data_IF_636142739496
#
_entry.id   IF_636142739496
#
_cell.length_a   1.000
_cell.length_b   1.000
_cell.length_c   1.000
_cell.angle_alpha   90.00
_cell.angle_beta   90.00
_cell.angle_gamma   90.00
#
_symmetry.space_group_name_H-M   'P 1'
#
loop_
_entity.id
_entity.type
_entity.pdbx_description
1 polymer ?
#
# COMPACT_ATOMS: atom_id res chain seq x y z
N UNK A 1 6.43 17.05 -9.34
CA UNK A 1 5.26 16.83 -9.04
C UNK A 1 4.82 14.95 -9.45
N UNK A 2 4.43 14.68 -8.68
CA UNK A 2 3.71 13.10 -9.43
C UNK A 2 2.13 12.88 -8.83
N UNK A 3 2.15 12.20 -10.29
CA UNK A 3 0.44 12.15 -9.72
C UNK A 3 -0.30 11.11 -9.01
N UNK A 4 -1.09 11.12 -8.29
CA UNK A 4 -1.69 9.91 -7.75
C UNK A 4 -2.77 9.24 -8.35
N UNK A 5 -3.31 9.76 -8.83
CA UNK A 5 -5.08 9.14 -9.48
C UNK A 5 -5.89 10.30 -10.11
N UNK A 6 -6.00 9.86 -11.59
CA UNK A 6 -6.65 11.25 -12.12
C UNK A 6 -8.13 10.18 -13.09
N UNK A 7 -9.05 11.26 -12.74
CA UNK A 7 -10.80 10.47 -13.32
C UNK A 7 -11.37 11.55 -13.78
N UNK A 8 -12.65 11.33 -14.17
CA UNK A 8 -13.99 12.19 -14.42
C UNK A 8 -15.02 12.21 -13.13
N UNK A 9 -15.18 13.33 -12.58
CA UNK A 9 -16.32 12.79 -11.68
C UNK A 9 -17.11 14.07 -11.55
N UNK A 10 -18.18 13.71 -11.38
CA UNK A 10 -19.41 14.81 -11.17
C UNK A 10 -19.13 15.51 -9.61
N UNK A 11 -19.12 16.83 -10.06
CA UNK A 11 -19.31 18.03 -8.96
C UNK A 11 -20.43 18.81 -8.62
N UNK A 12 -20.94 18.53 -7.83
CA UNK A 12 -21.83 19.84 -6.98
C UNK A 12 -21.24 21.22 -7.02
N UNK A 13 -21.66 21.93 -7.52
CA UNK A 13 -21.13 23.50 -7.12
C UNK A 13 -21.93 24.13 -6.17
N UNK A 14 -21.06 24.83 -5.50
CA UNK A 14 -21.52 25.63 -3.92
C UNK A 14 -22.75 26.55 -4.15
N UNK A 15 -23.13 27.12 -5.38
CA UNK A 15 -23.92 27.74 -5.19
C UNK A 15 -25.04 27.77 -5.94
N UNK A 16 -25.42 27.04 -6.81
CA UNK A 16 -26.22 26.68 -7.48
C UNK A 16 -26.56 25.22 -7.16
N UNK A 17 -26.31 24.57 -6.64
CA UNK A 17 -26.18 22.77 -6.49
C UNK A 17 -26.43 21.91 -7.34
N UNK A 18 -26.18 22.39 -8.71
CA UNK A 18 -25.82 22.32 -9.86
C UNK A 18 -24.69 20.80 -10.08
N UNK A 19 -25.02 19.93 -10.70
CA UNK A 19 -23.96 18.55 -10.95
C UNK A 19 -22.83 18.72 -12.44
N UNK A 20 -22.05 19.59 -12.46
CA UNK A 20 -21.37 19.16 -13.36
C UNK A 20 -19.75 17.92 -13.36
N UNK A 21 -19.60 17.88 -15.26
CA UNK A 21 -18.65 17.03 -14.91
C UNK A 21 -17.44 17.60 -15.03
N UNK A 22 -16.47 17.17 -14.46
CA UNK A 22 -15.27 17.22 -14.16
C UNK A 22 -14.03 16.59 -14.27
N UNK A 23 -12.67 16.76 -15.21
CA UNK A 23 -11.81 16.17 -14.58
C UNK A 23 -10.91 16.20 -13.57
N UNK A 24 -10.51 15.02 -12.68
CA UNK A 24 -10.26 15.47 -11.19
C UNK A 24 -8.59 15.15 -11.21
N UNK A 25 -7.31 15.79 -10.89
CA UNK A 25 -5.98 15.27 -10.88
C UNK A 25 -5.90 15.17 -9.20
N UNK A 26 -5.57 14.00 -8.64
CA UNK A 26 -4.95 14.12 -7.14
C UNK A 26 -3.56 13.85 -7.40
N UNK A 27 -2.79 14.81 -6.28
CA UNK A 27 -1.22 15.28 -6.88
C UNK A 27 -0.75 14.52 -5.15
N UNK A 28 0.45 13.89 -5.65
CA UNK A 28 1.04 13.12 -4.10
C UNK A 28 1.18 14.57 -2.89
N UNK A 29 1.18 15.23 -3.26
CA UNK A 29 1.44 16.72 -2.74
C UNK A 29 0.42 17.06 -1.80
N UNK A 30 -1.18 16.50 -1.68
CA UNK A 30 -1.95 16.90 -1.71
C UNK A 30 -2.84 17.52 -2.23
N UNK A 31 -2.88 18.23 -3.14
CA UNK A 31 -3.58 19.27 -4.19
C UNK A 31 -4.90 18.21 -4.90
N UNK A 32 -5.73 18.42 -4.83
CA UNK A 32 -6.52 18.28 -5.47
C UNK A 32 -7.29 18.94 -6.69
N UNK A 33 -7.02 18.83 -7.76
CA UNK A 33 -7.33 19.79 -8.61
C UNK A 33 -8.76 19.77 -9.59
N UNK A 34 -9.30 20.26 -10.12
CA UNK A 34 -10.76 20.21 -10.95
C UNK A 34 -10.30 21.25 -12.19
N UNK A 35 -10.58 20.35 -13.60
CA UNK A 35 -10.82 20.77 -14.57
C UNK A 35 -12.28 20.50 -15.49
N UNK A 36 -12.10 21.70 -16.68
CA UNK A 36 -13.26 21.52 -17.07
C UNK A 36 -13.01 20.40 -18.42
N UNK A 37 -11.74 19.68 -18.94
CA UNK A 37 -11.49 18.70 -19.97
C UNK A 37 -10.62 18.11 -19.71
N UNK A 38 -10.74 16.72 -19.64
CA UNK A 38 -9.02 16.64 -19.26
C UNK A 38 -7.55 16.79 -20.78
N UNK A 39 -7.67 17.94 -20.93
CA UNK A 39 -6.82 18.64 -21.08
C UNK A 39 -5.96 19.32 -20.26
N UNK A 40 -6.25 19.52 -19.33
CA UNK A 40 -5.78 20.54 -18.13
C UNK A 40 -5.61 22.06 -18.11
N UNK A 41 -6.34 22.53 -19.00
CA UNK A 41 -6.16 23.87 -20.04
C UNK A 41 -7.25 24.61 -18.84
N UNK A 42 -8.06 24.22 -18.86
CA UNK A 42 -9.29 24.84 -18.04
C UNK A 42 -9.13 24.43 -16.51
N UNK A 43 -8.42 24.81 -15.78
CA UNK A 43 -8.96 25.41 -14.26
C UNK A 43 -10.16 25.99 -13.55
N UNK A 44 -10.69 25.06 -13.12
CA UNK A 44 -11.60 25.45 -12.17
C UNK A 44 -11.58 25.73 -10.61
N UNK A 45 -11.04 24.84 -9.74
CA UNK A 45 -10.65 25.24 -8.68
C UNK A 45 -9.73 24.04 -7.94
N UNK A 46 -9.42 24.44 -7.21
CA UNK A 46 -8.30 23.46 -6.38
C UNK A 46 -8.24 23.45 -4.44
N UNK A 47 -8.37 22.19 -4.18
CA UNK A 47 -8.29 21.86 -2.88
C UNK A 47 -7.27 21.15 -2.63
N UNK A 48 -7.11 21.76 -0.91
CA UNK A 48 -5.56 21.18 -0.55
C UNK A 48 -6.03 20.19 0.78
N UNK A 49 -5.65 19.18 0.11
CA UNK A 49 -6.61 17.85 1.35
C UNK A 49 -5.85 18.22 2.69
N UNK A 50 -3.73 18.25 2.65
CA UNK A 50 -3.32 18.25 3.65
C UNK A 50 -4.13 19.31 4.66
N UNK A 51 -4.02 20.51 4.73
CA UNK A 51 -4.43 21.65 5.00
C UNK A 51 -5.94 21.68 5.47
N UNK A 52 -6.79 21.61 4.53
CA UNK A 52 -8.33 21.54 4.76
C UNK A 52 -9.42 20.19 4.51
N UNK A 53 -8.57 19.18 4.34
CA UNK A 53 -9.51 17.87 4.47
C UNK A 53 -9.80 17.52 6.34
N UNK A 54 -10.96 17.08 7.01
CA UNK A 54 -11.38 16.66 7.63
C UNK A 54 -11.28 15.30 8.25
N UNK A 55 -12.44 14.92 6.59
CA UNK A 55 -13.39 13.80 6.73
C UNK A 55 -13.33 13.44 5.17
N UNK A 56 -13.56 11.97 4.76
CA UNK A 56 -13.92 11.99 3.19
C UNK A 56 -15.26 10.70 4.39
N UNK A 57 -16.21 10.66 3.13
CA UNK A 57 -17.64 10.09 3.30
C UNK A 57 -17.57 9.53 1.99
N UNK A 58 -18.54 8.46 2.03
CA UNK A 58 -18.79 7.75 1.00
C UNK A 58 -19.95 7.19 0.65
N UNK A 59 -20.51 6.83 -0.16
CA UNK A 59 -22.32 6.34 -0.88
C UNK A 59 -23.25 6.46 0.68
N UNK A 60 -23.63 6.04 1.34
CA UNK A 60 -24.77 5.98 2.39
C UNK A 60 -24.25 6.93 3.48
N UNK A 61 -23.22 6.75 3.72
CA UNK A 61 -22.42 8.18 4.55
C UNK A 61 -22.86 9.17 4.57
N UNK A 62 -23.19 10.10 3.14
CA UNK A 62 -23.48 11.15 2.67
C UNK A 62 -25.26 11.72 2.69
N UNK A 63 -25.25 11.38 4.10
CA UNK A 63 -26.91 11.62 4.58
C UNK A 63 -27.39 13.44 3.94
N UNK A 64 -28.47 13.44 3.60
CA UNK A 64 -29.29 14.71 3.21
C UNK A 64 -28.74 15.27 1.75
N UNK A 65 -27.79 14.32 0.79
CA UNK A 65 -27.36 14.94 -0.41
C UNK A 65 -27.87 14.08 -1.36
N UNK A 66 -28.46 14.90 -2.08
CA UNK A 66 -29.31 14.45 -3.60
C UNK A 66 -28.12 14.07 -4.70
N UNK A 67 -28.20 12.95 -5.14
CA UNK A 67 -27.59 12.42 -6.15
C UNK A 67 -27.76 12.96 -7.57
N UNK A 68 -26.87 13.06 -8.82
CA UNK A 68 -27.73 13.62 -9.94
C UNK A 68 -28.65 12.72 -10.33
N UNK A 69 -29.62 12.54 -11.57
CA UNK A 69 -30.50 12.31 -11.34
C UNK A 69 -30.30 10.64 -11.73
N UNK A 70 -29.06 10.47 -12.77
CA UNK A 70 -28.76 9.28 -13.32
C UNK A 70 -28.25 8.50 -12.29
N UNK A 71 -27.75 8.93 -11.00
CA UNK A 71 -26.82 7.67 -10.44
C UNK A 71 -27.22 8.01 -8.96
N UNK A 72 -27.00 6.56 -8.39
CA UNK A 72 -27.52 6.16 -7.16
C UNK A 72 -26.65 7.02 -5.93
N UNK A 73 -27.46 7.24 -4.78
CA UNK A 73 -26.70 7.63 -3.59
C UNK A 73 -25.29 6.91 -3.04
N UNK A 74 -25.30 5.63 -3.52
CA UNK A 74 -23.80 5.12 -3.32
C UNK A 74 -22.67 5.27 -3.90
N UNK A 75 -23.02 5.64 -4.90
CA UNK A 75 -21.87 6.67 -5.80
C UNK A 75 -21.57 7.96 -5.29
N UNK A 76 -22.04 8.87 -4.33
CA UNK A 76 -21.71 9.77 -3.73
C UNK A 76 -20.29 9.67 -3.00
N UNK A 77 -19.60 10.73 -3.08
CA UNK A 77 -18.11 10.75 -2.26
C UNK A 77 -18.56 12.46 -1.17
N UNK A 78 -18.43 12.94 -0.11
CA UNK A 78 -18.66 13.91 0.13
C UNK A 78 -16.88 14.45 1.11
N UNK A 79 -16.09 14.85 0.93
CA UNK A 79 -14.58 15.31 1.46
C UNK A 79 -15.43 16.47 2.23
N UNK A 80 -15.19 16.58 3.97
CA UNK A 80 -15.73 17.43 4.78
C UNK A 80 -14.50 18.01 4.52
N UNK A 81 -14.39 19.64 4.61
CA UNK A 81 -13.45 20.55 4.73
C UNK A 81 -13.57 21.29 6.22
N UNK A 82 -12.85 22.43 6.42
CA UNK A 82 -12.39 22.74 7.88
C UNK A 82 -13.39 23.97 7.45
N UNK A 83 -13.83 24.09 8.44
CA UNK A 83 -15.09 25.29 9.01
C UNK A 83 -16.56 24.95 8.50
N UNK A 84 -16.49 23.76 8.09
CA UNK A 84 -17.98 23.24 8.05
C UNK A 84 -18.34 23.27 6.09
N UNK A 85 -17.35 23.62 5.36
CA UNK A 85 -17.43 22.81 3.86
C UNK A 85 -17.40 22.03 3.60
N UNK A 86 -18.19 21.75 2.59
CA UNK A 86 -18.06 20.24 2.69
C UNK A 86 -17.92 20.50 0.68
N UNK A 87 -17.14 19.97 -0.17
CA UNK A 87 -17.31 19.32 -1.14
C UNK A 87 -17.51 17.96 -1.73
N UNK A 88 -19.21 18.10 -3.09
CA UNK A 88 -19.61 16.90 -2.92
C UNK A 88 -19.47 16.74 -4.37
N UNK A 89 -19.37 15.25 -4.43
CA UNK A 89 -18.79 14.35 -5.69
C UNK A 89 -19.52 13.49 -5.71
N UNK A 90 -19.71 12.94 -7.04
CA UNK A 90 -20.26 11.77 -7.65
C UNK A 90 -19.53 10.75 -8.30
N UNK A 91 -19.43 10.08 -8.30
CA UNK A 91 -18.79 8.22 -9.16
C UNK A 91 -19.63 8.32 -9.84
N UNK A 92 -18.63 7.47 -10.99
CA UNK A 92 -19.66 6.84 -11.67
C UNK A 92 -20.24 4.84 -11.27
N UNK A 93 -19.74 4.77 -10.04
CA UNK A 93 -19.91 3.60 -9.83
C UNK A 93 -19.66 3.72 -7.69
N UNK A 94 -20.08 2.91 -7.11
CA UNK A 94 -19.76 2.52 -6.01
C UNK A 94 -18.40 2.01 -5.55
N UNK A 95 -17.96 1.38 -6.40
CA UNK A 95 -15.87 1.11 -6.39
C UNK A 95 -15.05 2.26 -6.27
N UNK A 96 -15.73 2.78 -7.48
CA UNK A 96 -15.01 3.95 -7.83
C UNK A 96 -15.18 4.98 -6.65
N UNK A 97 -16.33 5.37 -5.86
CA UNK A 97 -16.42 6.33 -4.70
C UNK A 97 -15.41 6.00 -3.54
N UNK A 98 -15.45 4.37 -3.63
CA UNK A 98 -14.74 4.12 -2.48
C UNK A 98 -13.15 4.11 -3.01
N UNK A 99 -12.80 3.58 -4.19
CA UNK A 99 -11.57 4.14 -4.47
C UNK A 99 -10.92 4.98 -4.46
N UNK A 100 -11.63 6.33 -4.54
CA UNK A 100 -11.44 7.89 -4.29
C UNK A 100 -11.35 8.13 -3.14
N UNK A 101 -12.37 7.82 -2.20
CA UNK A 101 -12.31 8.22 -0.64
C UNK A 101 -11.27 7.39 -0.42
N UNK A 102 -10.63 6.31 -0.32
CA UNK A 102 -9.51 5.54 0.22
C UNK A 102 -7.97 6.62 -0.51
N UNK A 103 -7.74 7.18 -1.96
CA UNK A 103 -7.17 7.48 -2.37
C UNK A 103 -6.81 8.90 -1.78
N UNK A 104 -8.11 9.37 -1.24
CA UNK A 104 -8.14 11.12 -0.49
C UNK A 104 -7.68 10.98 0.81
N UNK A 105 -8.25 9.83 1.65
CA UNK A 105 -7.53 9.99 2.81
C UNK A 105 -6.47 9.55 3.08
N UNK A 106 -5.47 9.09 1.92
CA UNK A 106 -4.31 8.45 1.83
C UNK A 106 -3.16 9.35 1.31
N UNK A 107 -3.70 10.80 0.87
CA UNK A 107 -3.40 11.69 -0.21
C UNK A 107 -2.80 12.59 1.29
N UNK A 108 -4.46 12.88 2.03
CA UNK A 108 -4.22 13.51 3.19
C UNK A 108 -3.38 13.34 4.32
N UNK A 109 -3.23 11.69 4.71
CA UNK A 109 -2.09 11.14 5.51
C UNK A 109 -0.59 11.59 5.09
N UNK A 110 -0.62 11.20 4.04
CA UNK A 110 0.66 10.95 3.05
C UNK A 110 2.21 12.47 3.41
N UNK A 111 1.98 12.57 4.71
CA UNK A 111 3.38 13.86 5.33
C UNK A 111 4.50 13.04 3.95
N UNK A 112 4.78 13.38 2.80
CA UNK A 112 5.75 13.18 1.99
C UNK A 112 6.96 12.70 2.49
N UNK A 113 7.20 11.01 3.11
CA UNK A 113 8.62 10.68 2.70
C UNK A 113 8.70 10.76 1.33
N UNK A 114 9.69 11.69 1.40
CA UNK A 114 10.41 11.83 -0.51
C UNK A 114 11.39 10.92 0.40
N UNK A 115 11.56 9.52 -0.06
CA UNK A 115 12.41 9.05 -0.20
C UNK A 115 14.15 9.51 -0.84
N UNK A 116 14.99 10.84 -0.26
CA UNK A 116 16.23 11.36 -0.91
C UNK A 116 16.85 10.31 -0.76
N UNK A 117 17.24 9.12 -1.66
CA UNK A 117 18.59 8.55 -1.62
C UNK A 117 19.61 9.04 -1.70
N UNK A 118 19.93 10.47 -1.37
CA UNK A 118 20.94 11.44 -0.55
C UNK A 118 21.38 12.59 0.77
N UNK A 119 20.02 11.81 1.46
CA UNK A 119 19.27 11.88 2.50
C UNK A 119 19.63 10.77 3.62
N UNK A 120 20.04 9.84 2.76
CA UNK A 120 20.61 8.73 3.66
C UNK A 120 22.07 8.23 3.51
N UNK A 121 22.50 9.15 4.99
CA UNK A 121 23.59 9.26 5.08
C UNK A 121 23.61 7.61 5.94
N UNK A 122 23.14 6.35 5.54
CA UNK A 122 23.96 5.47 6.00
C UNK A 122 25.72 5.68 6.00
N UNK A 123 25.85 5.89 6.99
CA UNK A 123 27.01 5.28 7.78
C UNK A 123 26.83 4.08 7.35
N UNK A 124 28.05 3.50 6.14
CA UNK A 124 28.44 1.78 6.52
C UNK A 124 29.24 1.65 7.35
N UNK A 125 28.19 1.30 8.59
CA UNK A 125 29.27 0.32 9.99
C UNK A 125 29.72 -1.20 9.25
N UNK A 126 30.81 -0.96 9.40
CA UNK A 126 31.81 -2.00 9.17
C UNK A 126 30.89 -3.46 9.84
N UNK A 127 30.70 -4.61 9.38
CA UNK A 127 30.39 -5.50 10.20
C UNK A 127 31.47 -5.82 11.49
N UNK A 128 31.46 -5.63 13.28
CA UNK A 128 31.92 -6.11 13.82
C UNK A 128 32.48 -7.70 13.67
N UNK A 129 33.15 -8.37 14.61
CA UNK A 129 33.53 -9.50 14.58
C UNK A 129 32.29 -10.79 15.40
N UNK A 130 30.78 -9.64 15.63
CA UNK A 130 30.01 -10.47 16.16
C UNK A 130 28.73 -10.68 15.54
N UNK A 131 28.60 -10.30 13.83
CA UNK A 131 28.19 -10.45 12.61
C UNK A 131 26.26 -8.99 13.00
N UNK A 132 26.74 -8.04 14.32
CA UNK A 132 26.22 -7.12 14.40
C UNK A 132 25.89 -6.01 13.81
N UNK A 133 24.86 -5.33 12.94
CA UNK A 133 24.70 -3.96 12.09
C UNK A 133 24.22 -3.06 13.22
N UNK A 134 24.55 -2.57 13.64
CA UNK A 134 23.91 -0.94 14.59
C UNK A 134 24.12 0.44 13.82
N UNK A 135 22.51 0.46 13.34
CA UNK A 135 21.95 1.31 13.10
C UNK A 135 21.64 2.54 13.53
N UNK A 136 22.38 4.05 13.60
CA UNK A 136 21.88 5.04 14.45
C UNK A 136 21.15 6.23 13.00
N UNK A 137 20.03 6.50 13.28
CA UNK A 137 19.25 7.29 13.28
C UNK A 137 20.01 8.89 13.18
N UNK A 138 20.95 9.49 11.68
CA UNK A 138 21.69 10.43 11.97
C UNK A 138 21.17 11.94 12.26
N UNK A 139 19.77 12.14 13.00
CA UNK A 139 19.57 13.35 13.71
C UNK A 139 20.13 13.01 15.38
N UNK A 140 20.93 13.85 15.82
CA UNK A 140 21.26 13.54 17.76
C UNK A 140 19.99 14.00 18.52
N UNK A 141 19.16 13.31 18.42
CA UNK A 141 18.51 13.81 19.05
C UNK A 141 17.61 12.37 19.70
N UNK A 142 18.29 11.73 20.27
CA UNK A 142 16.94 10.37 21.02
C UNK A 142 16.03 9.61 20.43
N UNK A 143 16.59 8.74 18.92
CA UNK A 143 15.64 7.65 18.45
C UNK A 143 15.99 6.54 19.03
N UNK A 144 15.48 5.44 18.71
CA UNK A 144 15.43 4.55 18.88
C UNK A 144 16.50 3.60 18.17
N UNK A 145 17.12 2.91 19.29
CA UNK A 145 18.74 2.48 18.63
C UNK A 145 18.11 0.82 17.88
N UNK A 146 18.82 0.25 16.58
CA UNK A 146 18.06 -0.91 15.87
C UNK A 146 18.94 -1.51 15.78
N UNK A 147 19.29 -2.57 16.69
CA UNK A 147 20.43 -4.03 16.08
C UNK A 147 19.60 -4.69 15.49
N UNK A 148 20.51 -5.12 14.59
CA UNK A 148 20.45 -6.18 13.27
C UNK A 148 21.19 -6.84 13.62
N UNK A 149 20.93 -8.01 13.99
CA UNK A 149 21.85 -9.54 14.32
C UNK A 149 21.74 -9.98 13.01
N UNK A 150 22.70 -10.55 12.17
CA UNK A 150 22.78 -11.38 10.83
C UNK A 150 22.86 -12.55 11.40
N UNK A 151 21.60 -13.01 11.43
CA UNK A 151 21.96 -15.25 11.76
C UNK A 151 21.94 -15.63 10.65
N UNK A 152 23.06 -16.11 10.34
CA UNK A 152 23.41 -17.12 9.16
C UNK A 152 22.52 -18.20 9.32
N UNK A 153 21.05 -18.26 8.25
CA UNK A 153 20.45 -19.44 8.38
C UNK A 153 21.11 -20.47 7.81
N UNK A 154 22.25 -20.78 7.68
CA UNK A 154 23.05 -21.63 6.55
C UNK A 154 23.44 -23.23 7.81
N UNK A 155 23.01 -22.82 9.19
CA UNK A 155 23.24 -24.40 9.90
C UNK A 155 22.25 -25.10 10.65
N UNK A 156 20.89 -24.44 10.64
CA UNK A 156 19.71 -24.95 11.08
C UNK A 156 19.27 -26.16 9.74
N UNK A 157 19.05 -26.19 8.73
CA UNK A 157 18.60 -27.70 8.12
C UNK A 157 19.44 -28.76 7.32
N UNK A 158 21.00 -28.83 7.91
CA UNK A 158 21.74 -30.13 7.54
C UNK A 158 21.50 -31.13 8.14
N UNK A 159 21.62 -31.06 9.52
CA UNK A 159 21.23 -32.05 10.61
C UNK A 159 20.07 -32.98 10.46
N UNK A 160 18.87 -32.35 9.91
CA UNK A 160 17.66 -32.84 9.68
C UNK A 160 17.66 -33.92 8.24
N UNK A 161 18.59 -33.58 6.95
CA UNK A 161 18.44 -34.11 5.88
C UNK A 161 19.74 -35.32 6.10
N UNK A 162 20.56 -35.00 7.00
CA UNK A 162 21.19 -36.06 7.04
C UNK A 162 20.93 -37.45 7.93
N UNK A 163 19.78 -36.76 8.63
CA UNK A 163 19.18 -38.21 9.50
C UNK A 163 18.31 -38.93 8.89
N UNK A 164 17.15 -38.66 8.03
CA UNK A 164 16.56 -38.78 6.89
C UNK A 164 17.19 -40.01 5.81
N UNK A 165 18.28 -39.34 5.60
CA UNK A 165 19.09 -40.41 4.24
C UNK A 165 19.56 -41.49 4.81
N UNK A 166 19.86 -41.60 5.96
CA UNK A 166 20.75 -42.51 6.82
C UNK A 166 20.30 -43.94 7.47
N UNK A 167 18.35 -43.51 7.51
CA UNK A 167 17.46 -44.18 7.63
C UNK A 167 16.45 -44.70 6.93
N UNK A 168 17.02 -44.46 5.65
CA UNK A 168 16.48 -45.06 4.13
C UNK A 168 16.81 -46.16 3.17
N UNK A 169 19.02 -45.76 3.34
CA UNK A 169 20.16 -46.30 3.31
C UNK A 169 19.72 -47.94 3.86
N UNK A 170 19.39 -47.97 5.28
CA UNK A 170 19.11 -49.16 6.04
C UNK A 170 18.48 -50.17 5.54
N UNK A 171 17.41 -49.64 5.42
CA UNK A 171 15.81 -50.60 4.29
C UNK A 171 16.67 -51.46 3.52
N UNK A 172 17.27 -50.63 2.41
CA UNK A 172 17.87 -51.53 1.01
C UNK A 172 18.79 -52.51 1.22
N UNK A 173 19.67 -52.33 2.06
CA UNK A 173 20.85 -53.32 2.50
C UNK A 173 20.50 -54.65 2.93
N UNK A 174 19.30 -55.05 3.20
CA UNK A 174 19.15 -56.00 4.01
C UNK A 174 18.41 -57.09 3.03
N UNK A 175 17.62 -56.47 2.27
CA UNK A 175 16.70 -57.16 0.97
C UNK A 175 17.72 -57.79 0.41
N UNK A 176 19.00 -57.71 -0.06
CA UNK A 176 19.96 -57.83 -1.34
C UNK A 176 20.69 -59.07 -0.36
N UNK A 177 21.37 -59.34 0.60
CA UNK A 177 21.73 -60.20 1.26
C UNK A 177 21.18 -61.70 1.47
N UNK A 178 19.90 -61.52 1.53
CA UNK A 178 18.84 -62.46 1.11
C UNK A 178 18.15 -63.46 -0.06
N UNK A 179 18.82 -63.46 -0.71
CA UNK A 179 18.98 -63.75 -2.20
C UNK A 179 20.05 -64.66 -2.94
N UNK A 180 20.93 -64.48 -1.58
CA UNK A 180 22.15 -65.10 -2.15
C UNK A 180 22.30 -66.50 -1.48
N UNK A 181 21.62 -67.13 -0.97
CA UNK A 181 21.73 -68.30 0.05
C UNK A 181 19.96 -68.59 -0.11
N UNK A 182 19.58 -69.02 -0.92
CA UNK A 182 18.35 -69.92 -1.42
C UNK A 182 19.12 -71.29 -1.70
N UNK A 183 19.04 -72.49 -1.04
CA UNK A 183 18.89 -73.50 -1.57
C UNK A 183 17.83 -74.22 -2.88
N UNK A 184 18.02 -74.63 -3.78
CA UNK A 184 17.82 -75.32 -5.04
C UNK A 184 16.42 -75.89 -4.15
N UNK A 185 14.82 -75.36 -4.16
CA UNK A 185 14.12 -76.25 -4.03
C UNK A 185 12.42 -76.04 -5.14
N UNK A 186 13.03 -76.39 -6.53
CA UNK A 186 11.91 -76.44 -7.30
C UNK A 186 12.16 -77.56 -8.77
N UNK A 187 11.93 -78.76 -8.73
CA UNK A 187 12.46 -79.98 -9.72
C UNK A 187 13.45 -80.48 -9.56
#
# INVERSE_FOLDING_TARGET
MALLKSGWLWRQSSVLKRWKLNWCDLWLDGSFMFYKSENRRDFETRVSLKTSCVNVKSGLECAGVCPPETHPSENLLVVCLKNGFTLTLCANSEDEALAWKLTLLEARRNTVFTYNPSDDTYQTVPIDSHNAVYAMPGTGCGGIQHVWVHRDTYNEGIGEQIALGLLTGMAAGAAMRSLLWMPFWFC
#
